data_IF_847660230125
#
_entry.id   IF_847660230125
#
_cell.length_a   1.000
_cell.length_b   1.000
_cell.length_c   1.000
_cell.angle_alpha   90.00
_cell.angle_beta   90.00
_cell.angle_gamma   90.00
#
_symmetry.space_group_name_H-M   'P 1'
#
loop_
_entity.id
_entity.type
_entity.pdbx_description
1 polymer ?
#
# COMPACT_ATOMS: atom_id res chain seq x y z
N UNK A 1 -26.47 -35.76 -17.49
CA UNK A 1 -25.96 -37.43 -16.89
C UNK A 1 -24.76 -37.20 -15.86
N UNK A 2 -24.48 -36.91 -15.03
CA UNK A 2 -23.71 -37.56 -14.37
C UNK A 2 -24.01 -37.19 -12.01
N UNK A 3 -25.02 -37.88 -12.35
CA UNK A 3 -25.63 -37.77 -10.48
C UNK A 3 -23.98 -38.57 -9.54
N UNK A 4 -23.44 -37.65 -8.85
CA UNK A 4 -22.48 -38.62 -7.78
C UNK A 4 -23.09 -38.24 -6.43
N UNK A 5 -23.97 -39.59 -5.95
CA UNK A 5 -24.36 -39.56 -4.57
C UNK A 5 -23.11 -39.60 -3.67
N UNK A 6 -23.32 -38.78 -2.64
CA UNK A 6 -22.39 -39.52 -1.56
C UNK A 6 -23.52 -39.20 -0.33
N UNK A 7 -23.66 -41.10 0.06
CA UNK A 7 -24.32 -41.65 1.29
C UNK A 7 -22.45 -41.80 1.56
N UNK A 8 -22.21 -41.68 3.17
CA UNK A 8 -21.65 -42.51 4.13
C UNK A 8 -20.73 -41.60 4.83
N UNK A 9 -20.59 -41.93 6.29
CA UNK A 9 -20.56 -41.51 7.44
C UNK A 9 -18.56 -41.74 7.42
N UNK A 10 -18.28 -40.51 8.55
CA UNK A 10 -16.25 -40.56 8.70
C UNK A 10 -15.80 -40.52 8.17
N UNK A 11 -14.79 -39.38 8.51
CA UNK A 11 -13.34 -39.44 8.09
C UNK A 11 -12.88 -37.58 8.19
N UNK A 12 -11.77 -37.34 8.04
CA UNK A 12 -10.91 -36.69 9.28
C UNK A 12 -10.71 -35.22 9.78
N UNK A 13 -10.51 -34.97 11.08
CA UNK A 13 -10.42 -33.22 11.60
C UNK A 13 -9.29 -32.49 11.12
N UNK A 14 -8.92 -32.30 10.18
CA UNK A 14 -8.03 -30.79 9.81
C UNK A 14 -8.25 -29.89 10.45
N UNK A 15 -7.51 -29.24 11.17
CA UNK A 15 -7.48 -28.51 11.79
C UNK A 15 -6.56 -26.87 11.29
N UNK A 16 -7.51 -26.00 10.63
CA UNK A 16 -7.07 -24.96 9.54
C UNK A 16 -8.17 -23.50 10.28
N UNK A 17 -6.91 -22.67 10.58
CA UNK A 17 -7.60 -21.27 11.76
C UNK A 17 -7.45 -20.25 10.84
N UNK A 18 -9.11 -19.99 10.37
CA UNK A 18 -9.21 -18.59 9.84
C UNK A 18 -10.92 -18.23 10.30
N UNK A 19 -11.12 -17.29 10.59
CA UNK A 19 -12.32 -16.43 10.66
C UNK A 19 -13.63 -16.97 10.25
N UNK A 20 -13.75 -18.06 9.36
CA UNK A 20 -14.92 -18.09 8.50
C UNK A 20 -15.76 -19.07 9.28
N UNK A 21 -15.25 -19.86 10.47
CA UNK A 21 -15.99 -20.65 11.30
C UNK A 21 -17.29 -20.08 11.87
N UNK A 22 -17.38 -18.79 11.93
CA UNK A 22 -18.32 -18.07 12.66
C UNK A 22 -19.46 -17.89 11.73
N UNK A 23 -19.61 -17.14 10.18
CA UNK A 23 -20.22 -17.31 9.29
C UNK A 23 -21.25 -19.27 9.00
N UNK A 24 -20.37 -20.29 8.94
CA UNK A 24 -20.70 -21.74 8.69
C UNK A 24 -21.20 -22.41 10.08
N UNK A 25 -20.54 -21.58 11.36
CA UNK A 25 -21.49 -22.23 12.76
C UNK A 25 -23.10 -21.87 12.79
N UNK A 26 -23.03 -20.00 12.19
CA UNK A 26 -24.28 -19.83 12.34
C UNK A 26 -25.34 -20.63 10.73
N UNK A 27 -24.77 -20.56 9.93
CA UNK A 27 -25.78 -21.58 9.07
C UNK A 27 -25.88 -22.89 9.44
N UNK A 28 -24.95 -23.52 9.98
CA UNK A 28 -25.28 -25.30 10.49
C UNK A 28 -26.17 -25.24 11.24
N UNK A 29 -26.55 -24.05 12.60
CA UNK A 29 -26.72 -24.45 13.66
C UNK A 29 -28.50 -23.84 13.47
N UNK A 30 -28.61 -23.29 12.32
CA UNK A 30 -29.94 -22.39 11.93
C UNK A 30 -30.93 -23.75 11.37
N UNK A 31 -30.31 -25.49 10.75
CA UNK A 31 -31.05 -25.88 10.35
C UNK A 31 -31.57 -26.97 11.42
N UNK A 32 -31.29 -26.83 12.84
CA UNK A 32 -31.63 -27.71 14.12
C UNK A 32 -32.63 -26.63 14.58
N UNK A 33 -33.37 -25.68 14.55
CA UNK A 33 -33.69 -24.83 14.73
C UNK A 33 -35.03 -24.12 14.15
N UNK A 34 -36.72 -24.87 13.88
CA UNK A 34 -37.30 -24.93 13.46
C UNK A 34 -37.94 -23.17 13.86
N UNK A 35 -37.76 -22.23 12.88
CA UNK A 35 -38.63 -20.92 13.30
C UNK A 35 -39.34 -20.71 12.06
N UNK A 36 -40.33 -20.39 12.91
CA UNK A 36 -42.13 -20.05 12.05
C UNK A 36 -42.01 -18.06 12.15
N UNK A 37 -41.58 -17.76 11.14
CA UNK A 37 -42.03 -16.18 10.87
C UNK A 37 -43.53 -15.57 11.04
N UNK A 38 -44.09 -14.83 11.65
CA UNK A 38 -45.06 -13.96 12.12
C UNK A 38 -44.24 -12.54 12.19
N UNK A 39 -44.88 -11.18 11.27
CA UNK A 39 -44.03 -10.14 10.96
C UNK A 39 -45.28 -8.82 11.14
N UNK A 40 -45.03 -8.56 12.44
CA UNK A 40 -45.33 -6.82 12.70
C UNK A 40 -43.81 -5.93 12.67
N UNK A 41 -43.90 -5.53 11.51
CA UNK A 41 -43.02 -4.58 11.15
C UNK A 41 -42.74 -3.35 11.89
N UNK A 42 -42.36 -3.05 13.15
CA UNK A 42 -41.93 -1.66 13.48
C UNK A 42 -40.23 -0.99 13.21
N UNK A 43 -40.18 -0.51 11.78
CA UNK A 43 -39.14 0.05 10.83
C UNK A 43 -37.50 -0.42 11.41
N UNK A 44 -37.45 -0.56 12.86
CA UNK A 44 -36.09 -0.78 13.60
C UNK A 44 -35.38 -2.12 13.78
N UNK A 45 -36.38 -2.82 14.55
CA UNK A 45 -36.53 -4.21 14.83
C UNK A 45 -37.50 -4.93 14.58
N UNK A 46 -37.37 -6.13 14.50
CA UNK A 46 -37.49 -7.51 14.24
C UNK A 46 -37.34 -8.31 15.66
N UNK A 47 -38.98 -9.20 16.06
CA UNK A 47 -39.02 -9.82 17.16
C UNK A 47 -38.72 -11.45 16.81
N UNK A 48 -37.91 -11.99 17.33
CA UNK A 48 -38.36 -13.67 16.52
C UNK A 48 -38.63 -14.22 17.65
N UNK A 49 -39.33 -15.22 17.57
CA UNK A 49 -39.80 -16.21 18.97
C UNK A 49 -39.25 -17.25 18.81
N UNK A 50 -38.56 -18.15 19.79
CA UNK A 50 -38.07 -19.30 19.96
C UNK A 50 -39.35 -20.39 20.01
N UNK A 51 -39.00 -21.05 19.01
CA UNK A 51 -40.31 -22.24 18.64
C UNK A 51 -40.83 -22.96 19.79
N UNK A 52 -40.11 -23.41 20.43
CA UNK A 52 -39.59 -24.30 21.83
C UNK A 52 -40.34 -23.80 22.77
N UNK A 53 -40.01 -22.36 23.28
CA UNK A 53 -40.93 -22.01 24.11
C UNK A 53 -41.37 -20.31 24.01
N UNK A 54 -41.47 -19.91 23.12
CA UNK A 54 -42.56 -18.82 22.71
C UNK A 54 -41.77 -17.77 23.36
N UNK A 55 -40.74 -17.30 24.02
CA UNK A 55 -39.76 -16.54 24.37
C UNK A 55 -39.46 -15.50 22.96
N UNK A 56 -39.91 -14.50 23.00
CA UNK A 56 -39.19 -13.53 22.31
C UNK A 56 -38.20 -12.59 22.31
N UNK A 57 -37.28 -12.65 21.11
CA UNK A 57 -36.24 -12.60 21.31
C UNK A 57 -36.51 -10.78 20.39
N UNK A 58 -36.27 -9.59 20.78
CA UNK A 58 -36.29 -8.72 19.83
C UNK A 58 -34.59 -8.38 19.07
N UNK A 59 -34.33 -8.47 18.08
CA UNK A 59 -33.51 -8.06 17.52
C UNK A 59 -33.09 -6.78 16.75
N UNK A 60 -31.94 -5.86 16.11
CA UNK A 60 -32.11 -4.73 15.52
C UNK A 60 -32.36 -5.72 14.24
N UNK A 61 -32.82 -4.77 13.18
CA UNK A 61 -33.01 -5.10 12.03
C UNK A 61 -31.24 -5.05 10.64
N UNK A 62 -30.82 -4.05 11.67
CA UNK A 62 -29.30 -4.44 11.34
C UNK A 62 -28.28 -4.10 12.61
N UNK A 63 -27.44 -4.91 12.28
CA UNK A 63 -26.13 -4.40 13.47
C UNK A 63 -25.65 -3.24 13.70
N UNK A 64 -25.16 -2.78 14.41
CA UNK A 64 -24.40 -1.36 14.28
C UNK A 64 -22.60 -1.44 14.07
N UNK A 65 -22.37 -2.12 13.28
CA UNK A 65 -20.92 -2.36 12.93
C UNK A 65 -21.14 -1.26 11.60
N UNK A 66 -20.94 -0.81 11.48
CA UNK A 66 -21.30 0.52 10.67
C UNK A 66 -19.87 0.43 9.48
N UNK A 67 -20.46 -0.04 7.97
CA UNK A 67 -19.69 0.40 7.21
C UNK A 67 -19.00 1.74 6.79
N UNK A 68 -18.11 1.98 7.30
CA UNK A 68 -17.53 3.35 7.02
C UNK A 68 -17.34 3.64 5.45
N UNK A 69 -18.06 4.71 4.37
CA UNK A 69 -17.72 5.08 2.78
C UNK A 69 -16.78 4.33 2.78
N UNK A 70 -16.40 3.68 1.80
CA UNK A 70 -14.77 4.23 1.22
C UNK A 70 -14.70 5.13 0.50
N UNK A 71 -13.26 6.13 0.57
CA UNK A 71 -12.82 7.21 0.32
C UNK A 71 -12.15 6.95 -1.22
N UNK A 72 -12.51 8.24 -1.99
CA UNK A 72 -12.08 7.66 -3.32
C UNK A 72 -10.84 8.76 -3.64
N UNK A 73 -9.93 8.88 -4.55
CA UNK A 73 -9.01 10.03 -4.58
C UNK A 73 -9.30 10.77 -5.03
N UNK A 74 -10.51 10.92 -6.30
CA UNK A 74 -11.24 12.28 -6.97
C UNK A 74 -12.37 13.11 -5.77
N UNK A 75 -12.35 12.71 -4.50
CA UNK A 75 -12.97 12.96 -3.92
C UNK A 75 -12.22 13.77 -2.40
N UNK A 76 -11.23 13.28 -2.31
CA UNK A 76 -9.94 13.72 -1.47
C UNK A 76 -9.12 15.19 -1.86
N UNK A 77 -9.88 16.51 -2.15
CA UNK A 77 -8.39 17.34 -2.24
C UNK A 77 -7.80 17.63 -3.61
N UNK A 78 -7.58 16.18 -4.35
CA UNK A 78 -7.15 15.97 -5.39
C UNK A 78 -7.63 16.67 -6.42
N UNK A 79 -8.52 17.04 -6.58
CA UNK A 79 -9.39 17.65 -7.56
C UNK A 79 -8.54 19.27 -8.27
N UNK A 80 -7.80 19.44 -7.93
CA UNK A 80 -7.69 20.82 -8.12
C UNK A 80 -5.94 21.29 -7.58
N UNK A 81 -5.44 20.46 -6.21
CA UNK A 81 -4.06 21.01 -5.62
C UNK A 81 -2.83 19.54 -5.58
N UNK A 82 -2.14 19.39 -5.69
CA UNK A 82 -0.73 18.58 -5.68
C UNK A 82 -1.33 18.41 -4.05
N UNK A 83 -0.24 16.93 -4.38
CA UNK A 83 -0.51 16.34 -2.44
C UNK A 83 0.44 16.91 -1.24
N UNK A 84 0.30 17.06 -0.43
CA UNK A 84 1.51 18.38 0.09
C UNK A 84 2.20 16.87 1.23
N UNK A 85 3.56 17.64 1.46
CA UNK A 85 4.35 16.67 2.39
C UNK A 85 4.99 18.03 3.18
N UNK A 86 5.53 17.41 4.64
CA UNK A 86 5.90 18.08 5.24
C UNK A 86 7.14 18.06 5.57
N UNK A 87 8.77 18.62 4.93
CA UNK A 87 9.82 17.73 5.24
C UNK A 87 10.69 18.69 5.52
N UNK A 88 11.47 18.52 6.52
CA UNK A 88 12.58 18.86 7.33
C UNK A 88 13.36 20.01 6.62
N UNK A 89 13.37 21.55 6.50
CA UNK A 89 14.58 22.20 6.18
C UNK A 89 15.63 22.48 6.67
N UNK A 90 17.04 22.48 6.81
CA UNK A 90 17.83 22.93 7.04
C UNK A 90 18.88 23.69 5.93
N UNK A 91 19.40 24.34 6.12
CA UNK A 91 20.61 24.94 5.26
C UNK A 91 21.80 24.11 5.28
N UNK A 92 21.81 23.12 4.89
CA UNK A 92 23.19 22.01 4.68
C UNK A 92 23.13 20.91 3.31
N UNK A 93 24.20 21.23 2.51
CA UNK A 93 24.78 20.27 1.39
C UNK A 93 24.27 18.73 1.39
N UNK A 94 23.82 18.44 0.27
CA UNK A 94 23.50 17.38 0.34
C UNK A 94 25.09 15.65 0.67
N UNK A 95 26.35 16.34 0.62
CA UNK A 95 27.64 15.73 1.08
C UNK A 95 27.25 15.68 3.01
N UNK A 96 27.12 16.70 3.14
CA UNK A 96 27.07 16.86 4.89
C UNK A 96 26.49 15.37 5.18
N UNK A 97 24.77 15.62 4.78
CA UNK A 97 23.80 14.97 4.84
C UNK A 97 24.09 13.43 4.70
N UNK A 98 24.48 13.13 3.50
CA UNK A 98 24.91 11.96 2.95
C UNK A 98 26.14 11.16 4.31
N UNK A 99 27.15 11.94 4.28
CA UNK A 99 28.08 11.25 4.94
C UNK A 99 27.35 11.04 6.81
N UNK A 100 26.71 11.78 7.22
CA UNK A 100 26.02 11.46 8.52
C UNK A 100 25.69 10.30 9.04
N UNK A 101 24.68 10.50 7.48
CA UNK A 101 23.60 8.58 6.90
C UNK A 101 24.43 8.12 7.08
N UNK A 102 25.07 7.89 6.30
CA UNK A 102 26.41 6.66 6.07
C UNK A 102 26.99 6.42 7.28
N UNK A 103 27.45 6.67 7.94
CA UNK A 103 28.30 6.66 9.17
C UNK A 103 27.24 6.22 9.97
N UNK A 104 25.62 6.82 10.31
CA UNK A 104 24.88 5.99 11.08
C UNK A 104 24.29 4.94 11.06
N UNK A 105 23.96 4.40 9.68
CA UNK A 105 24.25 2.75 9.27
C UNK A 105 25.32 2.15 9.50
N UNK A 106 26.27 2.35 8.92
CA UNK A 106 27.83 1.65 9.40
C UNK A 106 27.94 1.61 10.28
N UNK A 107 27.70 2.09 11.45
CA UNK A 107 27.64 2.14 12.96
C UNK A 107 26.82 1.75 13.68
N UNK A 108 25.55 0.93 12.67
CA UNK A 108 24.11 0.32 13.26
C UNK A 108 23.32 1.07 14.06
N UNK A 109 23.23 2.71 14.16
CA UNK A 109 22.55 3.60 15.32
C UNK A 109 21.45 3.76 14.39
N UNK A 110 20.54 3.99 15.06
CA UNK A 110 18.89 4.36 14.69
C UNK A 110 18.82 5.43 14.06
N UNK A 111 18.92 5.96 13.08
CA UNK A 111 18.79 7.16 12.60
C UNK A 111 17.38 7.90 12.83
N UNK A 112 17.54 9.69 13.37
CA UNK A 112 16.40 9.95 13.55
C UNK A 112 15.73 10.45 11.94
N UNK A 113 14.49 10.49 11.97
CA UNK A 113 13.94 10.11 11.23
C UNK A 113 14.28 11.32 10.30
N UNK A 114 13.84 12.61 10.65
CA UNK A 114 14.53 13.77 10.19
C UNK A 114 15.70 13.49 9.13
N UNK A 115 16.74 12.86 9.90
CA UNK A 115 18.00 12.85 8.58
C UNK A 115 17.83 12.26 7.92
N UNK A 116 16.86 10.88 7.76
CA UNK A 116 16.37 10.14 6.59
C UNK A 116 15.49 11.08 5.49
N UNK A 117 14.84 11.76 6.05
CA UNK A 117 13.34 12.80 5.10
C UNK A 117 14.47 13.85 4.95
N UNK A 118 15.53 14.55 5.73
CA UNK A 118 16.37 15.61 4.65
C UNK A 118 17.29 15.18 3.53
N UNK A 119 17.43 13.71 3.95
CA UNK A 119 18.34 12.99 2.77
C UNK A 119 18.05 12.96 1.42
N UNK A 120 16.69 12.38 1.73
CA UNK A 120 15.83 11.87 0.50
C UNK A 120 15.24 13.66 0.02
N UNK A 121 15.23 14.58 0.56
CA UNK A 121 14.45 15.76 0.30
C UNK A 121 15.76 15.98 -0.82
N UNK A 122 17.11 16.20 -0.44
CA UNK A 122 17.84 16.96 -0.79
C UNK A 122 18.44 15.81 -2.33
N UNK A 123 18.60 14.93 -1.91
CA UNK A 123 18.67 13.49 -3.26
C UNK A 123 17.31 13.99 -4.46
N UNK A 124 16.32 13.98 -4.26
CA UNK A 124 15.19 14.22 -4.67
C UNK A 124 15.47 16.06 -5.89
N UNK A 125 15.78 16.65 -4.81
CA UNK A 125 16.19 18.05 -5.36
C UNK A 125 17.40 17.85 -6.45
N UNK A 126 18.14 16.73 -6.21
CA UNK A 126 19.35 16.55 -7.40
C UNK A 126 18.67 15.76 -8.70
N UNK A 127 17.85 15.59 -8.33
CA UNK A 127 17.31 14.25 -9.38
C UNK A 127 17.07 15.21 -10.60
N UNK A 128 17.18 15.02 -11.54
CA UNK A 128 16.33 15.23 -12.98
C UNK A 128 16.09 14.37 -14.13
N UNK A 129 14.87 14.78 -14.41
CA UNK A 129 14.45 13.68 -15.90
C UNK A 129 14.79 13.75 -17.21
N UNK A 130 14.71 12.94 -18.12
CA UNK A 130 14.80 13.52 -19.08
C UNK A 130 13.80 14.31 -19.70
N UNK A 131 13.89 15.11 -21.00
CA UNK A 131 11.98 16.23 -21.24
C UNK A 131 11.25 15.22 -21.36
N UNK A 132 10.19 15.87 -20.74
CA UNK A 132 8.39 14.66 -21.26
C UNK A 132 8.21 14.96 -22.61
N UNK A 133 7.55 14.17 -23.26
CA UNK A 133 7.30 13.53 -24.20
C UNK A 133 5.88 14.27 -24.40
N UNK A 134 4.99 14.20 -23.27
CA UNK A 134 3.41 14.43 -23.46
C UNK A 134 3.56 15.30 -21.73
N UNK A 135 2.44 15.83 -21.82
CA UNK A 135 1.64 16.81 -20.94
C UNK A 135 1.38 15.92 -19.95
N UNK A 136 2.35 15.65 -18.23
CA UNK A 136 1.82 14.68 -17.41
C UNK A 136 1.03 15.71 -16.32
N UNK A 137 -0.42 15.18 -15.98
CA UNK A 137 -1.26 15.53 -15.56
C UNK A 137 -1.91 14.12 -14.40
N UNK A 138 -2.47 14.81 -13.33
CA UNK A 138 -3.67 13.31 -12.94
C UNK A 138 -4.50 14.19 -12.08
N UNK A 139 -5.84 13.99 -12.11
CA UNK A 139 -6.86 14.64 -11.32
C UNK A 139 -6.69 16.08 -11.40
N UNK A 140 -6.78 16.92 -12.91
CA UNK A 140 -6.58 18.04 -13.13
C UNK A 140 -5.66 18.79 -12.63
N UNK A 141 -4.33 18.18 -12.01
CA UNK A 141 -2.92 18.90 -11.61
C UNK A 141 -1.93 18.75 -12.15
N UNK A 142 -1.69 19.71 -13.23
CA UNK A 142 -0.29 19.86 -14.56
C UNK A 142 0.57 19.06 -13.42
N UNK A 143 1.66 18.31 -13.17
CA UNK A 143 2.69 17.86 -12.90
C UNK A 143 4.22 18.53 -13.34
N UNK A 144 3.87 18.09 -14.88
CA UNK A 144 5.14 19.37 -16.04
C UNK A 144 4.24 19.25 -16.96
N UNK A 145 4.96 20.18 -17.90
CA UNK A 145 4.34 20.23 -19.42
C UNK A 145 5.45 19.46 -20.35
N UNK A 146 5.31 19.11 -21.48
CA UNK A 146 6.16 18.70 -23.08
C UNK A 146 6.83 19.58 -22.39
N UNK A 147 8.46 18.53 -23.09
CA UNK A 147 9.84 18.81 -23.06
C UNK A 147 10.20 19.79 -22.05
N UNK A 148 9.55 20.03 -20.54
CA UNK A 148 10.01 20.19 -18.96
C UNK A 148 10.71 18.38 -18.36
N UNK A 149 11.96 18.90 -18.06
CA UNK A 149 12.51 17.69 -16.93
C UNK A 149 11.91 18.48 -16.11
N UNK A 150 11.58 17.41 -15.23
CA UNK A 150 10.90 17.25 -14.21
C UNK A 150 11.89 16.57 -13.06
N UNK A 151 11.83 16.63 -11.86
CA UNK A 151 12.47 16.13 -10.55
C UNK A 151 11.40 15.14 -9.93
N UNK A 152 11.33 14.31 -8.51
CA UNK A 152 10.43 13.61 -7.74
C UNK A 152 9.39 15.09 -7.07
N UNK A 153 10.33 15.97 -6.74
CA UNK A 153 9.99 17.05 -5.74
C UNK A 153 8.70 18.00 -6.28
N UNK A 154 8.34 17.93 -7.85
CA UNK A 154 7.19 18.33 -8.41
C UNK A 154 6.32 18.11 -8.26
N UNK A 155 6.05 16.38 -8.01
CA UNK A 155 4.54 15.40 -7.95
C UNK A 155 3.99 16.24 -6.69
N UNK A 156 4.85 17.03 -5.94
CA UNK A 156 3.79 17.66 -4.82
C UNK A 156 4.21 18.70 -4.25
N UNK A 157 2.98 19.38 -3.10
CA UNK A 157 3.36 20.89 -2.58
C UNK A 157 4.34 20.54 -1.44
N UNK A 158 5.80 20.84 -1.55
CA UNK A 158 6.37 20.65 -0.15
C UNK A 158 6.76 21.93 0.76
N UNK A 159 5.78 21.67 2.21
CA UNK A 159 6.17 22.20 3.51
C UNK A 159 7.45 22.36 4.12
N UNK A 160 7.78 23.62 4.19
CA UNK A 160 9.21 23.68 4.75
C UNK A 160 9.18 23.94 6.39
N UNK A 161 9.22 22.71 7.27
CA UNK A 161 9.70 22.68 8.77
C UNK A 161 10.94 22.39 8.79
N UNK A 162 11.55 23.52 9.75
CA UNK A 162 12.44 23.95 10.28
C UNK A 162 12.89 23.12 11.02
N UNK A 163 14.02 22.35 11.46
CA UNK A 163 14.46 20.48 11.52
C UNK A 163 15.93 21.52 11.93
N UNK A 164 16.97 21.37 13.14
CA UNK A 164 18.28 20.73 13.51
C UNK A 164 18.46 19.91 13.57
N UNK A 165 19.38 19.12 12.34
CA UNK A 165 19.78 17.57 12.74
C UNK A 165 21.19 17.65 12.82
N UNK A 166 22.32 17.35 14.17
CA UNK A 166 23.34 17.22 14.03
C UNK A 166 24.23 16.52 12.42
N UNK A 167 25.27 17.38 12.15
CA UNK A 167 26.00 16.76 11.26
C UNK A 167 27.30 16.17 11.84
N UNK A 168 27.38 15.08 11.14
CA UNK A 168 28.72 14.54 11.85
C UNK A 168 29.47 14.24 10.21
N UNK A 169 30.93 14.25 10.77
CA UNK A 169 32.06 14.38 9.84
C UNK A 169 32.10 12.64 9.29
N UNK A 170 32.87 12.50 8.18
CA UNK A 170 33.28 11.43 7.50
C UNK A 170 33.32 11.19 5.99
N UNK A 171 33.58 9.80 5.26
CA UNK A 171 33.73 9.64 3.75
C UNK A 171 32.32 9.24 3.51
N UNK A 172 31.61 9.77 2.63
CA UNK A 172 30.64 9.38 1.66
C UNK A 172 30.73 10.32 -0.27
N UNK A 173 30.09 9.68 -0.84
CA UNK A 173 30.78 9.80 -2.28
C UNK A 173 29.05 9.99 -2.65
N UNK A 174 28.92 10.36 -4.11
CA UNK A 174 27.31 10.44 -4.82
C UNK A 174 27.05 8.74 -5.23
N UNK A 175 28.57 8.10 -5.32
CA UNK A 175 28.27 6.51 -5.19
C UNK A 175 27.99 5.83 -4.43
N UNK A 176 27.31 6.13 -3.54
CA UNK A 176 26.75 5.72 -2.28
C UNK A 176 25.41 6.10 -2.44
N UNK A 177 25.13 6.76 -3.04
CA UNK A 177 23.41 7.22 -3.11
C UNK A 177 22.69 6.03 -3.88
N UNK A 178 23.07 5.62 -4.76
CA UNK A 178 22.38 4.46 -5.23
C UNK A 178 21.99 3.37 -3.66
N UNK A 179 23.33 2.64 -2.88
CA UNK A 179 22.97 1.54 -2.66
C UNK A 179 22.14 2.38 -0.83
N UNK A 180 22.25 3.50 -0.91
CA UNK A 180 21.33 4.20 0.61
C UNK A 180 20.58 4.24 0.09
N UNK A 181 19.77 4.54 -1.17
CA UNK A 181 18.57 4.97 -1.40
C UNK A 181 17.28 3.38 -1.70
N UNK A 182 18.46 2.34 -2.37
CA UNK A 182 17.56 1.11 -2.16
C UNK A 182 17.78 0.30 -0.86
N UNK A 183 18.40 0.79 0.11
CA UNK A 183 18.95 0.38 1.27
C UNK A 183 17.02 0.54 2.33
N UNK A 184 17.01 1.87 1.62
CA UNK A 184 15.68 2.84 2.66
C UNK A 184 14.69 2.51 2.02
N UNK A 185 14.84 2.43 1.06
CA UNK A 185 13.34 0.99 0.33
C UNK A 185 12.97 0.20 0.59
N UNK A 186 14.13 -0.37 0.62
CA UNK A 186 14.19 -2.08 1.00
C UNK A 186 13.53 -1.91 2.93
N UNK A 187 13.95 -1.62 3.37
CA UNK A 187 13.49 -1.13 4.92
C UNK A 187 11.66 -0.61 4.63
N UNK A 188 11.48 0.11 4.51
CA UNK A 188 9.67 0.20 3.95
C UNK A 188 9.23 -0.64 3.49
N UNK A 189 9.74 -1.93 2.42
CA UNK A 189 9.20 -3.04 2.18
C UNK A 189 9.12 -3.99 3.11
N UNK A 190 10.28 -4.01 4.14
CA UNK A 190 10.14 -4.88 5.10
C UNK A 190 9.73 -4.62 6.30
N UNK A 191 8.84 -3.81 6.71
CA UNK A 191 7.90 -3.06 7.86
C UNK A 191 6.76 -4.11 7.69
N UNK A 192 5.18 -3.92 6.89
CA UNK A 192 4.58 -4.97 6.83
C UNK A 192 4.89 -6.07 6.99
N UNK A 193 6.04 -6.90 6.04
CA UNK A 193 5.74 -8.11 6.47
C UNK A 193 6.18 -9.09 7.87
N UNK A 194 4.76 -9.53 8.38
CA UNK A 194 4.90 -10.57 9.24
C UNK A 194 5.20 -11.75 8.98
N UNK A 195 5.33 -12.48 8.17
CA UNK A 195 5.92 -13.91 7.61
C UNK A 195 7.46 -14.27 7.66
N UNK A 196 7.57 -14.81 8.56
CA UNK A 196 9.10 -15.46 8.82
C UNK A 196 9.83 -15.82 7.79
N UNK A 197 9.11 -16.78 6.55
CA UNK A 197 9.99 -17.43 6.04
C UNK A 197 10.65 -16.98 4.58
N UNK A 198 9.05 -15.21 4.41
CA UNK A 198 9.13 -14.73 3.14
C UNK A 198 9.99 -13.81 3.32
N UNK A 199 9.83 -12.97 4.59
CA UNK A 199 11.01 -12.13 5.17
C UNK A 199 12.38 -12.33 4.88
N UNK A 200 13.01 -13.84 5.16
CA UNK A 200 14.13 -14.56 4.76
C UNK A 200 14.42 -14.43 3.49
N UNK A 201 13.67 -14.92 2.59
CA UNK A 201 13.37 -14.72 1.05
C UNK A 201 13.87 -13.46 0.32
N UNK A 202 13.08 -12.41 0.90
CA UNK A 202 13.04 -10.99 0.52
C UNK A 202 14.46 -9.97 0.96
N UNK A 203 15.10 -10.79 2.59
CA UNK A 203 16.58 -10.22 2.80
C UNK A 203 17.70 -11.11 1.92
N UNK A 204 17.90 -11.87 1.03
CA UNK A 204 18.24 -12.48 0.46
C UNK A 204 18.22 -11.56 -1.41
N UNK A 205 17.06 -11.49 -1.66
CA UNK A 205 16.79 -11.17 -3.00
C UNK A 205 17.20 -8.97 -2.42
N UNK A 206 16.88 -8.73 -1.44
CA UNK A 206 16.99 -7.42 -1.21
C UNK A 206 18.50 -6.66 -1.41
N UNK A 207 19.43 -7.85 -0.58
CA UNK A 207 20.82 -8.40 -0.46
C UNK A 207 21.55 -8.29 -1.49
N UNK A 208 20.93 -9.18 -2.60
CA UNK A 208 21.71 -9.13 -4.02
C UNK A 208 22.22 -7.83 -4.74
N UNK A 209 20.85 -7.42 -4.52
CA UNK A 209 20.59 -5.80 -5.23
C UNK A 209 21.67 -4.44 -4.06
N UNK A 210 21.74 -4.98 -3.14
CA UNK A 210 22.41 -4.10 -2.14
C UNK A 210 23.62 -4.23 -2.61
N UNK A 211 24.28 -5.73 -2.83
CA UNK A 211 25.41 -5.88 -3.35
C UNK A 211 25.84 -5.11 -4.61
N UNK A 212 25.25 -5.55 -5.86
CA UNK A 212 25.16 -5.06 -7.33
C UNK A 212 25.49 -3.00 -7.14
N UNK A 213 24.67 -2.39 -5.87
CA UNK A 213 24.88 -1.29 -5.85
C UNK A 213 26.14 -0.67 -5.15
N UNK A 214 26.72 -1.34 -4.53
CA UNK A 214 28.20 -1.29 -3.85
C UNK A 214 28.27 -1.51 -2.82
N UNK A 215 27.34 -2.01 -2.02
CA UNK A 215 27.29 -2.31 -0.54
C UNK A 215 28.07 -3.92 -0.60
N UNK A 216 29.41 -3.32 0.25
CA UNK A 216 30.25 -4.42 0.45
C UNK A 216 29.30 -5.88 1.32
N UNK A 217 29.19 -5.03 2.71
CA UNK A 217 28.47 -6.14 3.53
C UNK A 217 27.22 -6.53 3.78
N UNK A 218 26.30 -7.17 2.86
CA UNK A 218 25.16 -7.41 2.26
C UNK A 218 24.15 -7.59 4.12
N UNK A 219 24.67 -8.59 4.82
CA UNK A 219 24.46 -8.75 6.23
C UNK A 219 24.07 -7.57 6.96
N UNK A 220 24.49 -6.10 6.52
CA UNK A 220 24.18 -5.00 7.32
C UNK A 220 22.33 -4.84 6.97
N UNK A 221 22.12 -4.86 5.88
CA UNK A 221 20.47 -4.96 5.60
C UNK A 221 19.41 -5.61 7.46
N UNK A 222 20.01 -6.92 7.20
CA UNK A 222 19.53 -7.59 8.32
C UNK A 222 19.18 -6.73 9.85
N UNK A 223 20.77 -6.85 10.10
CA UNK A 223 21.34 -5.93 11.40
C UNK A 223 20.64 -5.32 11.38
N UNK A 224 20.66 -4.13 10.75
CA UNK A 224 19.92 -2.15 10.99
C UNK A 224 18.51 -2.50 10.58
N UNK A 225 17.47 -2.92 9.90
CA UNK A 225 16.40 -3.75 10.30
C UNK A 225 16.14 -3.75 11.14
N UNK A 226 16.66 -4.96 12.41
CA UNK A 226 16.28 -5.10 13.52
C UNK A 226 16.71 -3.68 14.60
N UNK A 227 17.66 -2.89 13.97
CA UNK A 227 17.79 -1.78 15.01
C UNK A 227 17.49 -0.50 14.97
N UNK A 228 16.38 -0.57 13.74
CA UNK A 228 15.58 0.74 13.46
C UNK A 228 14.03 0.01 13.06
N UNK A 229 13.70 -0.68 13.93
CA UNK A 229 12.30 -1.59 13.79
C UNK A 229 11.32 -0.37 13.85
N UNK A 230 10.10 0.18 13.31
CA UNK A 230 9.28 0.96 14.17
C UNK A 230 9.66 2.56 13.06
N UNK A 231 10.46 3.03 12.71
CA UNK A 231 10.65 4.00 12.08
C UNK A 231 10.23 4.20 10.72
N UNK A 232 10.20 3.29 10.05
CA UNK A 232 9.55 3.24 8.60
C UNK A 232 8.62 3.36 8.80
N UNK A 233 7.56 4.21 9.38
CA UNK A 233 6.13 3.46 9.18
C UNK A 233 5.51 5.38 9.44
N UNK A 234 6.52 5.96 9.43
CA UNK A 234 6.61 7.74 9.27
C UNK A 234 5.86 7.78 8.25
N UNK A 235 4.65 8.62 8.30
CA UNK A 235 3.74 9.40 7.17
C UNK A 235 4.82 10.03 6.29
N UNK A 236 5.28 11.00 6.42
CA UNK A 236 6.17 11.93 5.34
C UNK A 236 7.09 10.90 5.09
N UNK A 237 8.23 9.91 5.22
CA UNK A 237 8.37 8.82 4.67
C UNK A 237 8.09 8.01 3.70
N UNK A 238 6.89 7.65 4.01
CA UNK A 238 5.79 6.91 3.35
C UNK A 238 5.39 7.42 2.11
N UNK A 239 5.34 8.94 2.15
CA UNK A 239 4.89 9.89 0.82
C UNK A 239 5.98 9.89 0.16
N UNK A 240 6.98 9.78 0.87
CA UNK A 240 8.56 10.36 -0.44
C UNK A 240 8.98 9.11 -0.91
N UNK A 241 8.14 7.84 -0.49
CA UNK A 241 8.42 6.66 -0.74
C UNK A 241 7.63 6.63 -2.07
N UNK A 242 6.36 6.62 -1.87
CA UNK A 242 5.16 6.72 -3.05
C UNK A 242 5.83 7.70 -4.16
N UNK A 243 6.57 9.18 -3.94
CA UNK A 243 6.26 9.85 -4.70
C UNK A 243 7.83 9.88 -5.83
N UNK A 244 8.84 8.95 -4.78
CA UNK A 244 10.33 7.97 -5.54
C UNK A 244 9.38 7.37 -6.69
N UNK A 245 8.42 5.81 -6.28
CA UNK A 245 8.15 4.97 -6.76
C UNK A 245 7.27 6.08 -7.94
N UNK A 246 6.50 6.78 -7.79
CA UNK A 246 5.70 7.29 -9.06
C UNK A 246 7.09 8.06 -10.17
N UNK A 247 8.13 8.76 -9.50
CA UNK A 247 8.73 9.14 -10.40
C UNK A 247 9.46 8.05 -11.48
N UNK A 248 9.88 6.89 -10.75
CA UNK A 248 10.85 5.90 -11.22
C UNK A 248 9.77 5.04 -11.97
N UNK A 249 8.36 5.03 -11.73
CA UNK A 249 7.29 4.52 -12.92
C UNK A 249 7.39 5.01 -14.39
N UNK A 250 7.21 6.08 -14.29
CA UNK A 250 7.49 7.17 -15.55
C UNK A 250 8.58 7.01 -16.00
N UNK A 251 9.88 7.13 -15.02
CA UNK A 251 11.62 7.21 -15.82
C UNK A 251 11.89 5.60 -15.17
N UNK A 252 11.53 4.99 -16.10
CA UNK A 252 12.33 3.37 -15.71
C UNK A 252 14.40 3.16 -15.91
N UNK A 253 14.91 4.27 -16.74
CA UNK A 253 15.71 3.92 -17.05
C UNK A 253 16.62 5.28 -15.87
N UNK A 254 15.93 5.75 -15.17
CA UNK A 254 16.76 6.63 -14.17
C UNK A 254 17.85 6.02 -13.11
N UNK A 255 19.16 7.06 -13.25
CA UNK A 255 20.25 6.12 -12.43
C UNK A 255 20.06 5.63 -11.15
N UNK A 256 18.68 5.79 -10.35
CA UNK A 256 18.04 5.68 -9.34
C UNK A 256 17.34 4.55 -9.54
N UNK A 257 16.73 4.20 -9.90
CA UNK A 257 15.25 3.37 -10.65
C UNK A 257 15.34 1.84 -9.83
N UNK A 258 16.62 1.38 -9.42
CA UNK A 258 16.86 0.21 -9.06
C UNK A 258 16.01 0.42 -6.97
N UNK A 259 15.90 1.49 -6.92
CA UNK A 259 15.16 1.40 -5.63
C UNK A 259 13.76 0.88 -5.83
N UNK A 260 13.19 0.94 -6.67
CA UNK A 260 11.85 0.49 -7.05
C UNK A 260 11.85 -1.06 -6.55
N UNK A 261 12.75 -1.91 -5.82
CA UNK A 261 12.57 -3.24 -5.26
C UNK A 261 11.79 -3.05 -3.87
N UNK A 262 11.97 -1.76 -3.63
CA UNK A 262 11.66 -1.47 -2.14
C UNK A 262 10.32 -0.60 -2.17
N UNK A 263 10.70 0.25 -3.05
CA UNK A 263 9.19 1.58 -3.52
C UNK A 263 7.92 0.81 -4.07
N UNK A 264 8.43 -0.11 -4.96
CA UNK A 264 7.10 -1.16 -5.41
C UNK A 264 6.28 -1.28 -4.86
N UNK A 265 5.97 -1.81 -3.43
CA UNK A 265 5.28 -1.92 -2.56
C UNK A 265 3.99 -0.68 -2.19
N UNK A 266 4.69 0.36 -2.55
CA UNK A 266 3.64 1.45 -2.30
C UNK A 266 2.40 1.71 -3.15
N UNK A 267 2.83 1.20 -4.73
CA UNK A 267 2.05 0.97 -5.85
C UNK A 267 0.99 0.11 -5.24
N UNK A 268 -0.16 0.36 -5.40
CA UNK A 268 -1.79 -0.17 -5.09
C UNK A 268 -1.63 -1.04 -3.90
N UNK A 269 -1.01 -0.21 -2.82
CA UNK A 269 -1.11 -0.32 -1.89
C UNK A 269 -2.99 -0.09 -0.90
N UNK A 270 -2.83 -1.30 -0.12
CA UNK A 270 -4.13 -1.71 0.18
C UNK A 270 -5.46 -1.65 -1.28
N UNK A 271 -5.03 -1.64 -2.51
CA UNK A 271 -6.07 -2.03 -3.36
C UNK A 271 -5.80 -3.67 -3.97
N UNK A 272 -6.14 -4.36 -3.25
CA UNK A 272 -5.97 -6.00 -3.17
C UNK A 272 -7.55 -6.19 -4.07
N UNK A 273 -8.02 -5.30 -3.95
CA UNK A 273 -9.25 -6.14 -4.16
C UNK A 273 -9.28 -5.69 -6.00
N UNK A 274 -8.74 -4.58 -6.44
CA UNK A 274 -8.49 -3.79 -7.50
C UNK A 274 -7.47 -4.70 -8.30
N UNK A 275 -6.60 -5.14 -7.60
CA UNK A 275 -5.41 -6.11 -7.97
C UNK A 275 -6.22 -7.85 -8.38
N UNK A 276 -6.89 -7.89 -7.50
CA UNK A 276 -7.64 -9.40 -7.84
C UNK A 276 -8.62 -8.96 -8.94
N UNK A 277 -9.45 -8.14 -8.88
CA UNK A 277 -10.08 -8.08 -10.20
C UNK A 277 -9.13 -8.01 -11.57
N UNK A 278 -8.21 -7.14 -11.68
CA UNK A 278 -7.22 -6.84 -12.96
C UNK A 278 -6.63 -8.54 -13.29
N UNK A 279 -6.32 -9.44 -12.65
CA UNK A 279 -5.73 -10.35 -12.30
C UNK A 279 -6.61 -11.48 -13.02
N UNK A 280 -8.03 -11.01 -12.31
CA UNK A 280 -8.98 -12.76 -12.81
C UNK A 280 -9.92 -11.86 -14.01
N UNK A 281 -9.52 -11.18 -14.77
CA UNK A 281 -9.97 -10.21 -15.71
C UNK A 281 -8.94 -10.99 -17.01
N UNK A 282 -7.41 -10.67 -16.30
CA UNK A 282 -6.78 -11.53 -17.55
C UNK A 282 -6.50 -12.42 -17.19
N UNK A 283 -7.08 -13.57 -16.53
CA UNK A 283 -7.19 -15.05 -16.53
C UNK A 283 -8.18 -15.44 -17.26
N UNK A 284 -9.24 -14.60 -17.72
CA UNK A 284 -10.51 -15.10 -18.08
C UNK A 284 -10.69 -14.63 -19.64
N UNK A 285 -9.60 -13.61 -20.04
CA UNK A 285 -9.44 -12.88 -21.05
C UNK A 285 -10.85 -12.14 -21.53
N UNK A 286 -11.40 -11.45 -20.61
CA UNK A 286 -12.38 -10.54 -20.81
C UNK A 286 -12.53 -9.28 -19.56
N UNK A 287 -12.98 -8.37 -20.24
CA UNK A 287 -12.60 -7.18 -19.59
C UNK A 287 -13.57 -7.01 -18.61
N UNK A 288 -13.41 -5.91 -17.77
CA UNK A 288 -13.41 -5.56 -16.26
C UNK A 288 -15.15 -5.00 -16.34
N UNK A 289 -15.43 -4.78 -17.54
CA UNK A 289 -16.97 -4.47 -17.92
C UNK A 289 -17.83 -5.90 -17.92
N UNK A 290 -17.48 -6.94 -18.75
CA UNK A 290 -17.71 -8.00 -19.16
C UNK A 290 -17.79 -8.76 -17.44
N UNK A 291 -17.03 -8.80 -16.64
CA UNK A 291 -17.36 -9.26 -15.83
C UNK A 291 -18.11 -9.04 -14.63
N UNK A 292 -18.20 -7.70 -14.86
CA UNK A 292 -19.68 -6.62 -13.92
C UNK A 292 -20.89 -7.82 -14.41
N UNK A 293 -21.14 -7.90 -15.46
CA UNK A 293 -22.40 -8.71 -16.10
C UNK A 293 -22.48 -10.02 -15.29
N UNK A 294 -21.51 -10.26 -15.04
CA UNK A 294 -21.64 -12.11 -14.23
C UNK A 294 -21.65 -12.28 -12.87
N UNK A 295 -21.73 -11.06 -12.04
CA UNK A 295 -21.79 -10.61 -10.29
C UNK A 295 -23.39 -10.44 -10.01
N UNK A 296 -23.68 -11.70 -9.87
CA UNK A 296 -25.61 -11.99 -9.52
C UNK A 296 -25.69 -11.60 -7.73
N UNK A 297 -24.48 -11.61 -6.84
CA UNK A 297 -24.83 -11.37 -6.28
C UNK A 297 -25.04 -9.80 -6.05
N UNK A 298 -25.88 -9.32 -4.96
CA UNK A 298 -26.32 -7.51 -4.96
C UNK A 298 -25.19 -7.08 -4.09
N UNK A 299 -24.94 -7.38 -3.24
CA UNK A 299 -23.53 -7.03 -2.24
C UNK A 299 -22.14 -6.56 -3.09
N UNK A 300 -21.96 -8.14 -4.14
CA UNK A 300 -20.75 -8.03 -4.81
C UNK A 300 -20.54 -6.76 -6.11
N UNK A 301 -21.88 -6.81 -6.46
CA UNK A 301 -22.08 -5.57 -7.23
C UNK A 301 -21.88 -4.08 -7.05
N UNK A 302 -22.83 -3.91 -5.91
CA UNK A 302 -22.71 -2.96 -5.04
C UNK A 302 -21.07 -2.62 -4.97
N UNK A 303 -20.06 -3.59 -3.88
CA UNK A 303 -18.52 -2.90 -4.28
C UNK A 303 -18.03 -3.11 -5.23
N UNK A 304 -18.21 -3.90 -6.56
CA UNK A 304 -18.31 -3.47 -7.92
C UNK A 304 -18.18 -1.83 -8.37
N UNK A 305 -19.20 -1.12 -7.91
CA UNK A 305 -19.63 -0.23 -8.35
C UNK A 305 -18.57 0.90 -7.31
N UNK A 306 -18.27 0.65 -6.22
CA UNK A 306 -17.43 1.39 -5.60
C UNK A 306 -15.94 1.44 -5.85
N UNK A 307 -15.68 -0.26 -6.18
CA UNK A 307 -14.13 -0.39 -7.09
C UNK A 307 -14.28 0.37 -8.54
N UNK A 308 -15.14 0.28 -9.29
CA UNK A 308 -14.89 0.77 -10.57
C UNK A 308 -15.29 2.40 -10.93
N UNK A 309 -15.87 3.04 -10.00
CA UNK A 309 -16.21 4.42 -9.58
C UNK A 309 -15.75 5.36 -10.85
N UNK A 310 -16.37 6.00 -11.68
CA UNK A 310 -15.69 6.79 -12.85
C UNK A 310 -14.61 7.99 -12.17
N UNK A 311 -14.12 8.19 -13.06
CA UNK A 311 -13.07 9.74 -12.76
C UNK A 311 -12.23 9.40 -11.96
N UNK A 312 -11.65 7.81 -11.59
CA UNK A 312 -10.42 7.68 -10.45
C UNK A 312 -9.39 7.14 -11.11
N UNK A 313 -9.41 7.45 -12.68
CA UNK A 313 -7.88 7.19 -13.36
C UNK A 313 -7.83 6.32 -13.07
N UNK A 314 -8.36 5.07 -13.17
CA UNK A 314 -7.99 3.68 -12.96
C UNK A 314 -7.39 3.17 -14.12
N UNK A 315 -7.34 3.48 -15.29
CA UNK A 315 -6.42 4.04 -16.60
C UNK A 315 -5.87 4.33 -17.21
N UNK A 316 -4.88 5.22 -16.11
CA UNK A 316 -3.98 6.00 -16.35
C UNK A 316 -3.16 5.49 -14.97
N UNK A 317 -1.79 4.70 -15.81
CA UNK A 317 -0.60 4.01 -14.91
C UNK A 317 0.07 5.54 -14.52
N UNK A 318 0.00 6.39 -14.80
CA UNK A 318 0.61 7.36 -14.13
C UNK A 318 0.18 8.53 -12.98
N UNK A 319 -1.33 8.22 -12.91
CA UNK A 319 -2.02 8.85 -11.93
C UNK A 319 -1.33 8.93 -10.58
N UNK A 320 -1.84 9.43 -9.69
CA UNK A 320 -1.46 9.67 -8.23
C UNK A 320 -3.01 8.11 -7.50
N UNK A 321 -3.74 7.73 -8.53
CA UNK A 321 -4.38 6.93 -7.94
C UNK A 321 -3.73 5.60 -7.41
N UNK A 322 -2.52 4.96 -8.41
CA UNK A 322 -1.92 3.86 -7.02
C UNK A 322 -1.41 3.92 -5.83
N UNK A 323 -1.30 4.92 -5.26
CA UNK A 323 -0.43 5.69 -4.05
C UNK A 323 -1.55 6.34 -3.35
N UNK A 324 -2.53 5.98 -3.09
CA UNK A 324 -3.88 6.81 -1.90
C UNK A 324 -3.26 6.09 -0.49
#
# INVERSE_FOLDING_TARGET
FFLVNFHSTTAPLIFLNTPERILFAIICSAQEHNFTFSTQTSSKMKTIYRTTTGEAITLPNRLACGRQPGEHPSENNMKETKPSVTLPSQVVTLDQVRTTLKKQILDLQRPQIDLVLLYLRKLAESMKSPPLDTDWESFGSLIGKARESIGPLNLVSVVDRPTEVPMLTGNATEKDDNWMLILLAALYRLSPVLNEGYRKSLFRTLGSKLREAGLANTRLLETFYGATRGVWNDSEFVKLVAILDMYFVRFPDHQHSGARIGTGESRYKECTALKSLLDFSEQIGKSIADIGEWLWISVLHDEFKVITKPGQELDNPFSYTPYL
#
